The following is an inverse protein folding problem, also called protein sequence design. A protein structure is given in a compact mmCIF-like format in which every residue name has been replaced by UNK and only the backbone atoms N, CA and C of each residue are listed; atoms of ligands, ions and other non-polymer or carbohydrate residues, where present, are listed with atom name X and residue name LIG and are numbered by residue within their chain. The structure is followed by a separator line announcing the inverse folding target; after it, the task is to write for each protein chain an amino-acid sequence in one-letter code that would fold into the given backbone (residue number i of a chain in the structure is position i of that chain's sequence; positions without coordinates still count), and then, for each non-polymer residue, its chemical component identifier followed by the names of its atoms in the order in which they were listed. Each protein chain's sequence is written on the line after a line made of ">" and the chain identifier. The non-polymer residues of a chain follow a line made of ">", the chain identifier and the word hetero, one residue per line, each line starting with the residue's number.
data_IF_981896033695
#
_entry.id   IF_981896033695
#
_cell.length_a   1.000
_cell.length_b   1.000
_cell.length_c   1.000
_cell.angle_alpha   90.00
_cell.angle_beta   90.00
_cell.angle_gamma   90.00
#
_symmetry.space_group_name_H-M   'P 1'
#
loop_
_entity.id
_entity.type
_entity.pdbx_description
1 polymer ?
#
# COMPACT_ATOMS: atom_id res chain seq x y z
N UNK A 1 25.77 14.93 7.99
CA UNK A 1 24.32 15.93 8.00
C UNK A 1 23.27 14.64 7.97
N UNK A 2 22.64 14.69 8.82
CA UNK A 2 21.46 13.71 8.37
C UNK A 2 20.67 13.72 7.05
N UNK A 3 21.14 12.17 6.60
CA UNK A 3 20.37 11.79 5.26
C UNK A 3 18.85 11.34 5.75
N UNK A 4 18.07 11.52 4.67
CA UNK A 4 16.62 11.56 4.67
C UNK A 4 16.87 10.26 3.91
N UNK A 5 15.59 8.77 4.10
CA UNK A 5 15.83 8.07 3.22
C UNK A 5 14.08 8.09 3.31
N UNK A 6 13.73 7.44 1.97
CA UNK A 6 12.18 7.54 1.51
C UNK A 6 12.01 5.99 0.96
N UNK A 7 10.90 5.26 2.08
CA UNK A 7 10.73 3.77 1.23
C UNK A 7 9.30 4.30 0.33
N UNK A 8 9.75 3.20 -0.91
CA UNK A 8 8.44 3.31 -2.22
C UNK A 8 8.76 1.72 -2.00
N UNK A 9 7.62 1.65 -2.68
CA UNK A 9 7.09 0.35 -3.58
C UNK A 9 7.87 0.07 -5.81
N UNK A 10 8.16 -0.58 -5.88
CA UNK A 10 8.25 -0.87 -7.57
C UNK A 10 6.60 -0.54 -8.02
N UNK A 11 6.82 -0.89 -9.52
CA UNK A 11 5.52 -0.77 -10.43
C UNK A 11 4.96 0.69 -10.01
N UNK A 12 3.22 0.87 -10.31
CA UNK A 12 2.83 1.85 -10.34
C UNK A 12 3.19 2.83 -9.50
N UNK A 13 3.06 2.57 -8.01
CA UNK A 13 3.76 3.76 -7.00
C UNK A 13 4.51 4.29 -6.94
N UNK A 14 6.05 3.31 -7.63
CA UNK A 14 7.22 4.36 -8.21
C UNK A 14 6.74 5.28 -9.79
N UNK A 15 6.48 4.63 -10.04
CA UNK A 15 5.89 5.34 -11.74
C UNK A 15 5.59 6.76 -11.77
N UNK A 16 4.52 6.63 -11.03
CA UNK A 16 3.92 8.29 -10.65
C UNK A 16 4.11 8.76 -9.37
N UNK A 17 5.46 8.08 -8.76
CA UNK A 17 6.03 9.53 -7.98
C UNK A 17 7.43 9.87 -8.38
N UNK A 18 7.92 9.41 -9.04
CA UNK A 18 8.89 9.81 -9.82
C UNK A 18 9.06 11.30 -10.38
N UNK A 19 7.72 11.84 -11.07
CA UNK A 19 7.68 12.82 -11.64
C UNK A 19 7.87 13.89 -10.83
N UNK A 20 7.04 13.35 -9.30
CA UNK A 20 6.94 14.42 -8.28
C UNK A 20 8.55 14.77 -7.44
N UNK A 21 8.99 13.97 -7.35
CA UNK A 21 10.14 13.78 -6.62
C UNK A 21 11.31 14.50 -7.50
N UNK A 22 11.42 14.42 -8.77
CA UNK A 22 12.05 14.79 -9.70
C UNK A 22 11.73 16.04 -9.88
N UNK A 23 10.65 17.01 -9.65
CA UNK A 23 9.77 18.24 -9.05
C UNK A 23 11.01 19.22 -8.11
N UNK A 24 10.80 17.93 -7.37
CA UNK A 24 11.97 18.12 -5.97
C UNK A 24 12.89 18.07 -6.04
N UNK A 25 13.50 17.71 -7.26
CA UNK A 25 14.91 18.27 -7.45
C UNK A 25 15.65 16.65 -7.19
N UNK A 26 14.86 15.41 -6.88
CA UNK A 26 15.24 14.12 -6.32
C UNK A 26 15.18 13.49 -7.54
N UNK A 27 16.33 12.60 -7.76
CA UNK A 27 16.20 11.88 -9.29
C UNK A 27 17.31 10.69 -8.54
N UNK A 28 16.35 9.42 -8.87
CA UNK A 28 17.17 8.01 -8.30
C UNK A 28 18.58 8.11 -9.70
N UNK A 29 19.86 7.23 -9.20
CA UNK A 29 21.01 7.16 -10.04
C UNK A 29 20.69 6.17 -10.74
N UNK A 30 19.68 5.37 -10.36
CA UNK A 30 19.60 4.30 -11.65
C UNK A 30 18.01 3.58 -11.29
N UNK A 31 17.03 3.05 -12.39
CA UNK A 31 15.96 3.09 -12.35
C UNK A 31 15.30 1.92 -11.08
N UNK A 32 14.59 1.70 -10.64
CA UNK A 32 14.33 0.28 -9.32
C UNK A 32 14.46 -1.09 -10.52
N UNK A 33 13.72 -0.65 -11.15
CA UNK A 33 13.69 -1.98 -12.38
C UNK A 33 14.88 -2.81 -13.03
N UNK A 34 16.23 -2.01 -13.22
CA UNK A 34 17.05 -2.21 -13.41
C UNK A 34 18.19 -2.31 -12.06
N UNK A 35 17.66 -2.88 -10.93
CA UNK A 35 18.38 -3.55 -9.59
C UNK A 35 17.54 -3.79 -8.79
N UNK A 36 18.71 -4.84 -8.34
CA UNK A 36 18.15 -5.57 -7.22
C UNK A 36 19.01 -5.05 -5.70
N UNK A 37 18.99 -4.12 -5.76
CA UNK A 37 19.74 -3.35 -4.99
C UNK A 37 18.01 -2.81 -3.81
N UNK A 38 18.10 -2.70 -2.48
CA UNK A 38 17.00 -2.72 -1.76
C UNK A 38 17.01 -1.00 -1.75
N UNK A 39 18.72 -0.26 -1.42
CA UNK A 39 18.64 1.01 -1.42
C UNK A 39 19.34 1.42 -2.41
N UNK A 40 18.86 2.42 -2.99
CA UNK A 40 19.14 3.49 -4.15
C UNK A 40 19.60 4.98 -4.07
N UNK A 41 20.68 5.09 -4.25
CA UNK A 41 21.20 6.50 -3.74
C UNK A 41 20.52 7.59 -5.16
N UNK A 42 20.53 8.40 -4.67
CA UNK A 42 19.85 9.70 -5.27
C UNK A 42 20.89 11.05 -6.08
N UNK A 43 20.65 11.56 -6.86
CA UNK A 43 21.49 13.23 -7.36
C UNK A 43 21.71 13.36 -6.12
N UNK A 44 21.14 13.87 -4.69
CA UNK A 44 21.21 14.41 -3.68
C UNK A 44 22.01 12.88 -2.65
N UNK A 45 23.39 13.78 -2.50
CA UNK A 45 24.04 12.95 -1.47
C UNK A 45 23.20 12.31 -0.07
N UNK A 46 22.87 13.21 0.29
CA UNK A 46 21.78 13.32 1.84
C UNK A 46 20.38 12.47 1.84
N UNK A 47 19.63 12.22 0.35
CA UNK A 47 18.46 11.52 -0.13
C UNK A 47 18.67 10.18 -0.75
N UNK A 48 18.24 8.99 -0.22
CA UNK A 48 17.94 7.73 -0.44
C UNK A 48 16.93 7.14 -0.64
N UNK A 49 16.58 5.94 -1.79
CA UNK A 49 15.26 6.12 -1.99
C UNK A 49 15.69 4.38 -0.78
N UNK A 50 14.85 4.08 -0.11
CA UNK A 50 14.49 2.42 0.00
C UNK A 50 13.29 1.40 -0.55
N UNK A 51 13.40 0.71 -1.58
CA UNK A 51 12.76 -0.40 -2.18
C UNK A 51 12.32 -1.15 -1.73
N UNK A 52 10.96 -1.32 -0.91
CA UNK A 52 10.57 -2.21 0.00
C UNK A 52 8.94 -2.83 -1.32
N UNK A 53 8.25 -3.76 -0.61
CA UNK A 53 6.85 -3.90 -0.49
C UNK A 53 6.07 -3.17 -0.25
N UNK A 54 5.07 -2.82 -1.07
CA UNK A 54 4.02 -1.78 -0.77
C UNK A 54 3.43 -1.83 0.78
N UNK A 55 3.21 -3.20 1.07
CA UNK A 55 3.10 -3.59 2.59
C UNK A 55 3.93 -3.65 3.46
N UNK A 56 5.32 -3.40 3.51
CA UNK A 56 6.02 -3.30 4.69
C UNK A 56 6.24 -1.93 4.69
N UNK A 57 6.14 -0.93 3.66
CA UNK A 57 6.55 0.49 3.51
C UNK A 57 6.38 0.98 4.92
N UNK A 58 4.61 0.70 5.49
CA UNK A 58 4.79 1.31 6.69
C UNK A 58 5.34 1.33 7.81
N UNK A 59 5.45 -0.46 7.75
CA UNK A 59 5.96 -0.47 8.89
C UNK A 59 7.53 0.09 8.93
N UNK A 60 8.25 -0.18 7.80
CA UNK A 60 10.05 0.57 7.57
C UNK A 60 9.73 1.62 8.43
N UNK A 61 8.45 2.59 8.06
CA UNK A 61 8.68 4.21 8.67
C UNK A 61 8.14 4.21 10.20
N UNK A 62 7.30 3.07 10.64
CA UNK A 62 6.87 2.85 12.01
C UNK A 62 7.92 2.44 12.83
N UNK A 63 9.32 1.68 12.45
CA UNK A 63 10.00 1.39 13.31
C UNK A 63 11.40 1.90 12.88
N UNK A 64 10.96 3.41 12.44
CA UNK A 64 12.51 3.60 11.72
C UNK A 64 13.66 3.25 10.64
N UNK A 65 13.02 2.49 9.95
CA UNK A 65 13.75 1.43 9.09
C UNK A 65 13.76 2.78 7.58
N UNK A 66 12.81 3.19 7.64
CA UNK A 66 12.69 5.01 6.84
C UNK A 66 12.18 5.94 7.47
N UNK A 67 12.79 7.47 7.19
CA UNK A 67 11.93 8.66 7.80
C UNK A 67 10.51 8.98 6.97
N UNK A 68 10.49 8.70 5.77
CA UNK A 68 9.67 8.85 4.58
C UNK A 68 9.10 7.94 4.45
N UNK A 69 7.29 7.34 4.19
CA UNK A 69 7.07 6.23 3.25
C UNK A 69 6.14 6.84 2.30
N UNK A 70 6.18 6.46 0.65
CA UNK A 70 5.00 6.59 -0.05
C UNK A 70 4.43 5.21 -0.30
N UNK A 71 3.10 5.18 0.04
CA UNK A 71 2.30 4.19 0.12
C UNK A 71 0.75 4.15 -0.64
N UNK A 72 0.20 3.29 -1.13
CA UNK A 72 -1.15 3.65 -0.97
C UNK A 72 -1.87 3.87 0.18
N UNK A 73 -3.35 4.58 0.07
CA UNK A 73 -4.19 4.79 1.09
C UNK A 73 -4.87 3.34 1.60
N UNK A 74 -4.66 2.39 0.88
CA UNK A 74 -5.54 0.84 1.02
C UNK A 74 -4.51 0.40 1.80
N UNK A 75 -3.12 0.54 1.50
CA UNK A 75 -2.38 0.16 2.45
C UNK A 75 -2.13 0.25 3.46
N UNK A 76 -2.14 1.66 3.93
CA UNK A 76 -2.17 2.45 5.42
C UNK A 76 -3.48 2.41 6.21
N UNK A 77 -4.56 2.00 5.51
CA UNK A 77 -5.54 1.27 5.88
C UNK A 77 -5.69 0.11 6.68
N UNK A 78 -5.08 -0.91 6.38
CA UNK A 78 -4.99 -2.18 6.40
C UNK A 78 -3.91 -2.46 7.63
N UNK A 79 -3.12 -1.62 7.51
CA UNK A 79 -1.86 -1.31 8.36
C UNK A 79 -2.44 -0.62 9.66
N UNK A 80 -3.20 0.17 9.67
CA UNK A 80 -4.04 0.86 10.75
C UNK A 80 -2.91 2.35 11.29
N UNK A 81 -2.01 2.22 10.70
CA UNK A 81 -1.72 3.79 10.63
C UNK A 81 -0.78 4.23 12.53
N UNK A 82 -0.79 3.46 13.12
CA UNK A 82 -0.49 3.93 14.54
C UNK A 82 1.00 4.61 14.27
N UNK A 83 1.25 5.42 15.33
CA UNK A 83 2.54 5.95 14.70
C UNK A 83 3.07 6.85 13.60
N UNK A 84 2.10 7.04 13.25
CA UNK A 84 2.34 7.68 11.24
C UNK A 84 1.73 8.64 11.35
N UNK A 85 2.27 9.93 10.78
CA UNK A 85 1.89 10.86 9.91
C UNK A 85 1.87 10.84 8.48
N UNK A 86 0.37 11.22 8.13
CA UNK A 86 -0.08 11.54 6.65
C UNK A 86 -0.01 13.12 6.21
N UNK A 87 1.21 13.51 5.96
CA UNK A 87 0.96 15.28 6.20
C UNK A 87 0.78 15.59 4.42
N UNK A 88 0.87 14.55 3.36
CA UNK A 88 0.44 14.91 2.17
C UNK A 88 -0.14 13.60 1.56
N UNK A 89 -1.35 14.30 0.62
CA UNK A 89 -1.90 13.49 -0.10
C UNK A 89 -1.35 13.51 -1.24
N UNK A 90 -0.47 12.84 -1.94
CA UNK A 90 0.30 12.96 -3.79
C UNK A 90 -0.52 12.91 -4.70
N UNK A 91 -1.89 12.32 -4.83
CA UNK A 91 -3.04 12.25 -5.42
C UNK A 91 -2.93 11.74 -6.64
N UNK A 92 -2.21 10.18 -6.53
CA UNK A 92 -1.32 9.12 -7.26
C UNK A 92 -1.89 8.20 -7.31
N UNK A 93 -1.87 7.20 -8.13
CA UNK A 93 -2.14 5.81 -8.08
C UNK A 93 -3.61 5.66 -7.67
N UNK A 94 -4.18 6.07 -8.13
CA UNK A 94 -5.72 6.04 -7.88
C UNK A 94 -6.53 4.94 -8.04
N UNK A 95 -7.27 4.12 -6.83
CA UNK A 95 -8.00 3.19 -6.85
C UNK A 95 -9.30 2.65 -5.84
N UNK A 96 -9.90 2.01 -5.82
CA UNK A 96 -10.63 1.50 -5.43
C UNK A 96 -11.04 0.06 -5.08
N UNK A 97 -11.41 -0.28 -4.01
CA UNK A 97 -11.37 -1.58 -2.88
C UNK A 97 -12.47 -1.89 -3.41
N UNK A 98 -12.85 -3.30 -3.69
CA UNK A 98 -14.37 -3.46 -4.70
C UNK A 98 -14.77 -5.00 -3.89
N UNK A 99 -15.76 -5.22 -3.81
CA UNK A 99 -16.46 -6.56 -3.41
C UNK A 99 -16.59 -7.80 -4.79
N UNK A 100 -15.52 -8.73 -4.91
CA UNK A 100 -16.04 -9.34 -6.59
C UNK A 100 -16.51 -10.52 -6.66
N UNK A 101 -17.42 -10.90 -6.75
CA UNK A 101 -18.20 -12.41 -7.22
C UNK A 101 -18.07 -12.95 -8.43
N UNK A 102 -18.35 -14.52 -8.25
CA UNK A 102 -18.03 -14.86 -9.68
C UNK A 102 -19.14 -14.93 -10.76
N UNK A 103 -19.07 -14.43 -11.94
CA UNK A 103 -20.54 -13.90 -12.84
C UNK A 103 -22.13 -14.83 -12.55
N UNK A 104 -22.95 -14.17 -12.51
CA UNK A 104 -24.05 -15.65 -11.68
C UNK A 104 -24.30 -15.63 -10.67
N UNK A 105 -23.49 -15.06 -9.43
CA UNK A 105 -23.59 -15.97 -7.91
C UNK A 105 -24.64 -14.31 -7.56
N UNK A 106 -25.49 -15.00 -7.12
CA UNK A 106 -26.56 -13.72 -6.14
C UNK A 106 -25.94 -13.40 -4.80
N UNK A 107 -25.14 -12.18 -5.16
CA UNK A 107 -24.65 -11.81 -3.43
C UNK A 107 -25.77 -11.22 -2.95
N UNK A 108 -26.60 -10.62 -3.24
CA UNK A 108 -27.44 -9.88 -2.33
C UNK A 108 -28.63 -10.67 -1.76
N UNK A 109 -29.22 -11.70 -2.69
CA UNK A 109 -29.54 -12.82 -1.86
C UNK A 109 -29.10 -13.43 -0.85
N UNK A 110 -28.03 -13.86 -0.77
CA UNK A 110 -27.07 -15.00 0.03
C UNK A 110 -26.56 -13.69 1.15
N UNK A 111 -26.73 -12.17 1.02
CA UNK A 111 -26.68 -11.64 2.38
C UNK A 111 -27.60 -11.57 3.18
N UNK A 112 -29.23 -11.58 2.61
CA UNK A 112 -30.28 -11.17 2.24
C UNK A 112 -30.60 -12.20 3.60
N UNK A 113 -30.07 -14.07 3.28
CA UNK A 113 -30.38 -14.86 3.49
C UNK A 113 -29.75 -15.49 4.71
N UNK A 114 -28.49 -14.63 5.50
CA UNK A 114 -27.72 -14.49 6.41
C UNK A 114 -26.86 -15.71 5.91
N UNK A 115 -26.25 -15.87 4.75
CA UNK A 115 -25.32 -17.17 4.38
C UNK A 115 -23.91 -16.54 4.53
N UNK A 116 -23.12 -17.17 5.37
CA UNK A 116 -21.72 -17.02 5.46
C UNK A 116 -20.81 -17.18 4.57
N UNK A 117 -20.06 -15.92 4.27
CA UNK A 117 -19.36 -15.92 2.87
C UNK A 117 -18.41 -16.02 3.13
N UNK A 118 -17.29 -16.96 2.22
CA UNK A 118 -15.86 -16.84 2.58
C UNK A 118 -15.35 -16.04 1.75
N UNK A 119 -14.55 -15.15 1.90
CA UNK A 119 -13.95 -13.81 1.05
C UNK A 119 -12.29 -14.03 1.29
N UNK A 120 -11.86 -14.34 0.00
CA UNK A 120 -10.33 -14.27 -0.47
C UNK A 120 -9.54 -12.88 -0.62
N UNK A 121 -8.91 -12.19 0.43
CA UNK A 121 -8.25 -11.21 0.37
C UNK A 121 -6.86 -11.16 1.22
N UNK A 122 -6.10 -9.51 0.37
CA UNK A 122 -4.79 -9.59 1.55
C UNK A 122 -5.21 -8.45 2.36
N UNK A 123 -6.04 -7.70 2.05
CA UNK A 123 -6.63 -6.95 3.19
C UNK A 123 -8.24 -7.21 4.42
N UNK A 124 -7.50 -7.85 5.18
CA UNK A 124 -8.14 -9.05 6.52
C UNK A 124 -8.82 -8.12 7.17
N UNK A 125 -8.15 -6.92 7.36
CA UNK A 125 -8.65 -5.53 8.60
C UNK A 125 -9.60 -4.90 7.82
N UNK A 126 -8.93 -4.45 6.64
CA UNK A 126 -10.19 -3.51 6.03
C UNK A 126 -11.36 -4.31 5.69
N UNK A 127 -11.14 -5.67 4.96
CA UNK A 127 -11.72 -6.41 4.65
C UNK A 127 -12.87 -7.29 6.28
N UNK A 128 -13.13 -7.15 7.01
CA UNK A 128 -13.44 -7.37 8.51
C UNK A 128 -14.46 -6.14 8.90
N UNK A 129 -13.50 -5.30 8.55
CA UNK A 129 -14.68 -3.87 9.62
C UNK A 129 -15.57 -3.69 8.28
N UNK A 130 -15.70 -3.55 6.78
CA UNK A 130 -16.46 -3.73 6.13
C UNK A 130 -17.35 -4.27 6.05
N UNK A 131 -17.78 -5.69 5.99
CA UNK A 131 -18.50 -6.35 6.34
C UNK A 131 -19.21 -6.58 7.96
N UNK A 132 -18.14 -6.27 8.74
CA UNK A 132 -19.27 -5.91 10.18
C UNK A 132 -19.97 -4.69 10.30
N UNK A 133 -19.26 -3.54 9.17
CA UNK A 133 -20.54 -2.46 9.71
C UNK A 133 -21.82 -2.74 8.54
N UNK A 134 -21.53 -3.67 8.28
CA UNK A 134 -22.81 -4.17 7.35
C UNK A 134 -23.98 -5.69 7.90
N UNK A 135 -23.16 -6.04 8.89
CA UNK A 135 -23.76 -6.87 9.77
C UNK A 135 -23.43 -8.18 8.89
N UNK A 136 -23.01 -8.29 8.06
CA UNK A 136 -22.66 -9.48 6.93
C UNK A 136 -21.41 -10.81 7.58
N UNK A 137 -21.38 -11.99 7.83
CA UNK A 137 -21.17 -12.65 8.12
C UNK A 137 -19.85 -13.68 7.17
N UNK A 138 -18.57 -13.22 7.81
CA UNK A 138 -17.52 -13.32 6.77
C UNK A 138 -16.27 -14.91 7.27
N UNK A 139 -15.93 -15.73 6.16
CA UNK A 139 -14.84 -16.29 6.86
C UNK A 139 -13.84 -15.51 5.59
N UNK A 140 -12.61 -15.07 6.71
CA UNK A 140 -11.57 -14.49 5.59
C UNK A 140 -10.36 -14.97 5.57
N UNK A 141 -10.14 -15.63 4.16
CA UNK A 141 -8.96 -16.03 3.46
C UNK A 141 -7.75 -14.89 3.19
N UNK A 142 -6.69 -15.40 4.27
CA UNK A 142 -5.57 -14.49 3.58
C UNK A 142 -4.82 -15.01 2.41
N UNK A 143 -4.67 -14.31 1.63
CA UNK A 143 -3.81 -13.90 0.74
C UNK A 143 -2.47 -13.01 0.43
N UNK A 144 -1.71 -13.58 0.00
CA UNK A 144 0.29 -12.10 -0.03
C UNK A 144 -0.13 -11.98 -1.81
N UNK A 145 -1.24 -11.64 -2.38
CA UNK A 145 -1.24 -11.37 -3.65
C UNK A 145 -0.75 -12.54 -4.59
N UNK A 146 -0.39 -11.86 -5.52
CA UNK A 146 -0.13 -12.72 -6.88
C UNK A 146 1.21 -11.88 -7.52
#
# INVERSE_FOLDING_TARGET
>A
MASISIALSKGRIFDETAPLLARAGIRPRQPPEHSRRLILGTNKRDVRLIIVRASDTPTYVQHGGADLGIAGRDVLVEHGGDGLYQPVDLNIAKCRMVVAVRRGFDYAGAVRQGARLRVATKYVRTTREHFADKGVHVDLIRLYGS
#
